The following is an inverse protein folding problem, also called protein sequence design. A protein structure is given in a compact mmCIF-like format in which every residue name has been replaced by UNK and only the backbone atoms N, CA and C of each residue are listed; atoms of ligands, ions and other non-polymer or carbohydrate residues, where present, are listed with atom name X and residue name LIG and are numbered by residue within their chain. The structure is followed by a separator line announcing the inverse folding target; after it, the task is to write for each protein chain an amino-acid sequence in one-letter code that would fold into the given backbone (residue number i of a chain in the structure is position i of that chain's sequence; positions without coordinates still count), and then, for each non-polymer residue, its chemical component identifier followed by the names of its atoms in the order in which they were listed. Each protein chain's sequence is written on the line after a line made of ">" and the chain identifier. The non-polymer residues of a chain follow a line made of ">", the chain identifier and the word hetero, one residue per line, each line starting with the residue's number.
data_IF_656469153731
#
_entry.id   IF_656469153731
#
_cell.length_a   1.000
_cell.length_b   1.000
_cell.length_c   1.000
_cell.angle_alpha   90.00
_cell.angle_beta   90.00
_cell.angle_gamma   90.00
#
_symmetry.space_group_name_H-M   'P 1'
#
loop_
_entity.id
_entity.type
_entity.pdbx_description
1 polymer ?
#
# COMPACT_ATOMS: atom_id res chain seq x y z
N UNK A 1 6.30 -9.87 19.16
CA UNK A 1 4.96 -9.11 18.72
C UNK A 1 3.91 -9.50 19.13
N UNK A 2 3.25 -8.75 19.59
CA UNK A 2 1.72 -9.07 20.22
C UNK A 2 0.75 -9.98 19.35
N UNK A 3 -0.39 -10.17 19.37
CA UNK A 3 -0.95 -10.76 18.85
C UNK A 3 -2.09 -9.75 17.45
N UNK A 4 -2.44 -8.67 18.23
CA UNK A 4 -3.04 -7.52 17.78
C UNK A 4 -2.37 -6.76 16.90
N UNK A 5 -1.06 -7.08 16.87
CA UNK A 5 -0.42 -6.35 16.03
C UNK A 5 0.04 -6.51 14.66
N UNK A 6 -0.76 -8.21 14.37
CA UNK A 6 -0.50 -9.07 13.14
C UNK A 6 -1.07 -8.34 12.06
N UNK A 7 -0.86 -8.26 10.84
CA UNK A 7 -1.41 -7.90 9.56
C UNK A 7 -2.23 -9.15 9.03
N UNK A 8 -3.06 -8.59 8.02
CA UNK A 8 -3.77 -7.46 7.90
C UNK A 8 -4.51 -6.92 8.75
N UNK A 9 -4.34 -5.80 9.42
CA UNK A 9 -5.41 -5.15 9.93
C UNK A 9 -6.63 -5.33 9.93
N UNK A 10 -8.09 -5.55 10.48
CA UNK A 10 -9.14 -5.52 9.93
C UNK A 10 -9.83 -4.31 10.89
N UNK A 11 -10.55 -3.39 10.40
CA UNK A 11 -11.71 -2.94 10.51
C UNK A 11 -13.16 -2.58 10.09
N UNK A 12 -14.46 -2.66 10.97
CA UNK A 12 -15.69 -2.48 10.30
C UNK A 12 -15.58 -1.12 10.54
N UNK A 13 -16.82 0.00 9.22
CA UNK A 13 -17.22 1.39 9.91
C UNK A 13 -17.98 1.04 8.73
N UNK A 14 -18.39 2.31 8.31
CA UNK A 14 -20.15 2.69 8.06
C UNK A 14 -19.66 2.47 6.00
N UNK A 15 -19.20 2.03 5.73
CA UNK A 15 -18.76 1.66 4.16
C UNK A 15 -18.05 0.40 4.41
N UNK A 16 -18.45 -0.82 5.54
CA UNK A 16 -18.07 -2.21 5.44
C UNK A 16 -17.10 -2.71 5.99
N UNK A 17 -16.46 -3.43 5.75
CA UNK A 17 -15.16 -3.90 5.73
C UNK A 17 -13.95 -3.50 5.36
N UNK A 18 -12.64 -3.39 5.97
CA UNK A 18 -11.43 -2.98 5.19
C UNK A 18 -10.53 -3.79 5.98
N UNK A 19 -10.12 -4.56 5.58
CA UNK A 19 -8.34 -4.68 5.82
C UNK A 19 -7.52 -4.15 5.13
N UNK A 20 -6.22 -3.85 6.22
CA UNK A 20 -4.95 -3.09 5.75
C UNK A 20 -3.44 -3.86 5.54
N UNK A 21 -3.15 -4.39 4.37
CA UNK A 21 -1.35 -4.72 4.96
C UNK A 21 -0.65 -3.49 4.46
N UNK A 22 0.30 -3.05 5.59
CA UNK A 22 1.50 -2.31 5.22
C UNK A 22 2.74 -2.39 5.21
N UNK A 23 3.58 -2.12 3.80
CA UNK A 23 5.03 -2.91 3.90
C UNK A 23 5.94 -1.00 4.30
N UNK A 24 6.44 -1.01 5.30
CA UNK A 24 7.31 0.50 5.14
C UNK A 24 6.84 1.09 6.66
N UNK A 25 7.33 2.25 7.08
CA UNK A 25 7.13 2.73 8.16
C UNK A 25 6.42 4.29 7.69
N UNK A 26 5.68 4.59 8.80
CA UNK A 26 5.02 6.17 8.84
C UNK A 26 5.68 6.96 9.65
N UNK A 27 6.15 8.12 8.85
CA UNK A 27 7.25 9.05 10.21
C UNK A 27 6.56 9.68 10.99
N UNK A 28 5.09 9.84 10.87
CA UNK A 28 4.31 11.13 11.14
C UNK A 28 3.17 10.09 11.87
N UNK A 29 2.85 8.69 11.81
CA UNK A 29 2.00 8.34 12.83
C UNK A 29 1.46 8.41 14.16
N UNK A 30 2.94 8.80 14.95
CA UNK A 30 2.52 9.12 16.58
C UNK A 30 1.99 10.89 16.52
N UNK A 31 1.91 11.33 15.74
CA UNK A 31 1.46 12.67 15.75
C UNK A 31 -0.39 12.74 15.41
N UNK A 32 -0.33 12.14 14.13
CA UNK A 32 -1.36 11.54 13.78
C UNK A 32 -2.35 10.88 15.02
N UNK A 33 -1.53 9.97 15.27
CA UNK A 33 -3.04 9.25 16.57
C UNK A 33 -3.05 9.79 17.42
N UNK A 34 -2.04 11.00 18.13
CA UNK A 34 -2.76 11.99 18.83
C UNK A 34 -3.29 13.06 18.67
N UNK A 35 -3.27 13.47 17.15
CA UNK A 35 -4.75 14.24 16.60
C UNK A 35 -5.93 13.42 16.81
N UNK A 36 -6.18 11.90 16.13
CA UNK A 36 -7.42 11.47 16.22
C UNK A 36 -7.40 11.19 17.60
N UNK A 37 -6.72 11.05 18.41
CA UNK A 37 -7.13 10.46 19.61
C UNK A 37 -8.35 11.70 20.58
N UNK A 38 -7.65 12.66 20.28
CA UNK A 38 -8.50 13.94 20.73
C UNK A 38 -9.97 14.27 20.30
N UNK A 39 -10.09 13.65 18.82
CA UNK A 39 -10.97 13.75 18.01
C UNK A 39 -11.85 12.36 18.69
N UNK A 40 -11.77 11.56 19.43
CA UNK A 40 -12.32 10.54 19.99
C UNK A 40 -12.05 8.92 19.61
N UNK A 41 -11.13 9.23 18.26
CA UNK A 41 -10.58 8.00 17.90
C UNK A 41 -10.37 6.45 19.03
N UNK A 42 -10.77 5.41 18.91
CA UNK A 42 -9.54 4.93 19.70
C UNK A 42 -8.86 3.65 18.99
N UNK A 43 -7.81 3.49 19.39
CA UNK A 43 -6.84 2.53 19.42
C UNK A 43 -6.73 1.30 19.75
N UNK A 44 -6.63 0.27 18.87
CA UNK A 44 -6.66 -1.39 19.62
C UNK A 44 -5.39 -2.21 18.99
N UNK A 45 -4.51 -1.19 18.49
CA UNK A 45 -2.26 -1.67 18.02
C UNK A 45 -1.97 -0.97 18.39
N UNK A 46 -0.37 -1.21 18.60
CA UNK A 46 0.88 0.08 19.00
C UNK A 46 1.39 0.48 17.34
N UNK A 47 0.61 -0.51 16.16
CA UNK A 47 1.09 -0.44 14.99
C UNK A 47 1.16 1.04 13.94
N UNK A 48 2.24 1.34 13.32
CA UNK A 48 1.35 2.91 12.81
C UNK A 48 0.96 3.06 11.85
N UNK A 49 -0.28 1.74 10.71
CA UNK A 49 -0.75 1.54 10.29
C UNK A 49 -1.96 1.65 10.42
N UNK A 50 -2.51 1.48 11.78
CA UNK A 50 -3.84 1.32 12.45
C UNK A 50 -4.03 3.18 11.98
N UNK A 51 -3.60 4.15 12.03
CA UNK A 51 -3.44 5.13 11.64
C UNK A 51 -4.33 5.41 10.53
N UNK A 52 -3.68 4.77 9.26
CA UNK A 52 -4.32 4.97 8.23
C UNK A 52 -5.79 4.19 8.07
N UNK A 53 -6.19 3.07 8.25
CA UNK A 53 -7.50 3.25 8.53
C UNK A 53 -8.15 3.56 9.10
N UNK A 54 -7.70 4.38 11.20
CA UNK A 54 -8.99 5.48 11.02
C UNK A 54 -8.80 6.41 10.35
N UNK A 55 -8.06 6.58 9.28
CA UNK A 55 -7.62 8.50 8.70
C UNK A 55 -9.07 7.76 7.70
N UNK A 56 -9.08 6.87 7.05
CA UNK A 56 -10.11 6.59 6.00
C UNK A 56 -11.43 6.26 6.67
N UNK A 57 -11.76 5.72 7.87
CA UNK A 57 -12.97 5.57 8.72
C UNK A 57 -13.33 7.03 8.60
N UNK A 58 -12.59 8.09 8.85
CA UNK A 58 -13.60 9.38 9.59
C UNK A 58 -13.24 10.10 8.32
N UNK A 59 -12.88 9.66 7.41
CA UNK A 59 -13.00 10.70 6.18
C UNK A 59 -14.51 10.88 5.51
N UNK A 60 -15.31 12.30 5.07
CA UNK A 60 -16.64 12.21 4.95
C UNK A 60 -16.48 11.97 3.29
N UNK A 61 -15.41 11.39 2.82
CA UNK A 61 -15.70 11.21 1.14
C UNK A 61 -16.24 10.30 0.66
N UNK A 62 -17.51 10.65 -0.16
CA UNK A 62 -18.28 9.99 -0.97
C UNK A 62 -17.40 8.13 -1.48
N UNK A 63 -16.53 8.31 -1.86
CA UNK A 63 -15.90 6.93 -2.24
C UNK A 63 -14.71 6.35 -1.58
N UNK A 64 -14.54 5.41 -1.59
CA UNK A 64 -13.33 4.50 -0.50
C UNK A 64 -12.13 4.69 -1.20
N UNK A 65 -12.13 5.12 -2.78
CA UNK A 65 -10.99 5.36 -3.23
C UNK A 65 -10.72 6.86 -2.66
N UNK A 66 -11.59 7.75 -3.09
CA UNK A 66 -11.57 9.42 -2.29
C UNK A 66 -11.23 9.41 -0.68
N UNK A 67 -11.50 8.41 0.46
CA UNK A 67 -11.50 7.91 1.47
C UNK A 67 -9.88 8.15 1.79
N UNK A 68 -9.16 6.86 0.53
CA UNK A 68 -7.79 6.49 0.71
C UNK A 68 -7.21 7.54 -0.07
N UNK A 69 -6.99 8.29 -0.54
CA UNK A 69 -6.64 9.56 -1.34
C UNK A 69 -6.56 9.92 -0.35
N UNK A 70 -7.24 10.86 0.59
CA UNK A 70 -7.50 11.89 1.47
C UNK A 70 -6.73 11.26 2.62
N UNK A 71 -6.80 9.73 3.10
CA UNK A 71 -6.24 9.57 3.89
C UNK A 71 -4.77 9.60 3.62
N UNK A 72 -4.18 8.89 2.79
CA UNK A 72 -2.68 8.69 2.30
C UNK A 72 -1.80 10.08 1.98
N UNK A 73 -2.82 10.93 1.11
CA UNK A 73 -2.40 12.73 1.07
C UNK A 73 -1.59 13.17 2.80
N UNK A 74 -2.54 13.02 4.06
CA UNK A 74 -2.03 12.87 5.48
C UNK A 74 -1.13 12.03 5.74
N UNK A 75 -0.38 10.86 5.64
CA UNK A 75 1.01 10.46 5.75
C UNK A 75 2.08 11.11 5.27
N UNK A 76 3.04 10.55 6.04
CA UNK A 76 4.45 10.62 5.68
C UNK A 76 5.17 9.64 6.13
N UNK A 77 6.69 9.06 5.13
CA UNK A 77 7.25 8.01 5.38
C UNK A 77 7.28 7.15 3.85
N UNK A 78 7.88 6.22 3.91
CA UNK A 78 7.98 5.13 3.58
C UNK A 78 7.45 3.83 3.26
N UNK A 79 6.19 3.66 1.82
CA UNK A 79 5.20 2.87 1.97
C UNK A 79 4.38 2.02 0.85
N UNK A 80 4.20 1.13 0.89
CA UNK A 80 3.64 -0.23 -0.12
C UNK A 80 2.29 -0.49 0.42
N UNK A 81 1.25 0.14 0.65
CA UNK A 81 -0.07 0.14 1.53
C UNK A 81 -1.04 -1.24 0.17
N UNK A 82 -1.33 -1.77 1.07
CA UNK A 82 -2.39 -2.67 0.38
C UNK A 82 -3.63 -2.75 1.35
N UNK A 83 -5.25 -2.18 0.86
CA UNK A 83 -6.31 -2.41 1.08
C UNK A 83 -7.23 -3.19 0.65
N UNK A 84 -7.93 -4.10 1.05
CA UNK A 84 -9.12 -4.80 0.78
C UNK A 84 -10.36 -4.29 1.49
N UNK A 85 -11.39 -4.46 0.55
CA UNK A 85 -12.99 -4.15 0.87
C UNK A 85 -13.52 -5.44 0.61
N UNK A 86 -15.14 -5.68 0.88
CA UNK A 86 -16.36 -6.26 0.20
C UNK A 86 -15.66 -6.85 -1.41
N UNK A 87 -15.71 -5.60 -2.15
CA UNK A 87 -15.44 -6.08 -3.90
C UNK A 87 -14.02 -5.24 -4.29
N UNK A 88 -13.35 -4.50 -3.39
CA UNK A 88 -11.91 -3.69 -4.08
C UNK A 88 -11.05 -4.41 -3.05
N UNK A 89 -9.96 -4.07 -4.18
CA UNK A 89 -8.67 -4.28 -3.30
C UNK A 89 -8.23 -3.02 -4.25
N UNK A 90 -7.07 -2.20 -3.18
CA UNK A 90 -6.15 -1.15 -3.37
C UNK A 90 -5.13 -0.88 -2.95
N UNK A 91 -4.35 -0.79 -4.01
CA UNK A 91 -2.65 -1.16 -3.86
C UNK A 91 -2.26 0.47 -3.57
N UNK A 92 -1.16 1.10 -2.98
CA UNK A 92 -1.07 2.10 -3.04
C UNK A 92 0.36 2.41 -2.88
N UNK A 93 1.30 2.94 -3.68
CA UNK A 93 2.34 3.34 -3.40
C UNK A 93 2.87 4.49 -3.17
N UNK A 94 4.25 4.75 -2.16
CA UNK A 94 4.33 5.98 -1.73
C UNK A 94 4.92 7.33 -2.72
N UNK A 95 5.43 8.09 -2.60
CA UNK A 95 5.14 9.63 -3.51
C UNK A 95 7.08 9.35 -4.17
N UNK A 96 7.82 8.60 -3.23
CA UNK A 96 9.29 8.71 -3.82
C UNK A 96 9.33 7.39 -4.16
N UNK A 97 8.30 6.13 -4.80
CA UNK A 97 8.68 4.73 -4.48
C UNK A 97 9.92 4.46 -3.80
N UNK A 98 9.63 4.57 -2.35
CA UNK A 98 10.91 3.70 -1.64
C UNK A 98 10.65 2.85 -1.66
N UNK A 99 9.28 2.09 -1.40
CA UNK A 99 9.13 0.89 -1.13
C UNK A 99 8.25 0.00 -2.09
N UNK A 100 8.82 -1.35 -2.81
CA UNK A 100 8.58 -1.61 -4.34
C UNK A 100 7.18 -2.29 -3.98
N UNK A 101 6.00 -2.21 -4.86
CA UNK A 101 5.31 -2.43 -5.04
C UNK A 101 4.66 -3.05 -6.67
N UNK A 102 4.33 -4.06 -7.20
CA UNK A 102 3.83 -4.63 -8.33
C UNK A 102 2.60 -5.08 -8.98
N UNK A 103 2.47 -5.10 -10.03
CA UNK A 103 0.94 -5.24 -11.02
C UNK A 103 1.40 -6.46 -11.62
N UNK A 104 0.61 -8.13 -11.26
CA UNK A 104 0.95 -9.09 -12.13
C UNK A 104 -0.43 -9.40 -12.40
N UNK A 105 -0.67 -10.18 -13.23
CA UNK A 105 -1.90 -10.89 -14.37
C UNK A 105 -1.62 -12.61 -13.99
N UNK A 106 -3.51 -12.74 -13.45
CA UNK A 106 -3.40 -13.98 -13.36
C UNK A 106 -4.22 -14.75 -14.83
N UNK A 107 -4.17 -15.81 -14.59
CA UNK A 107 -5.03 -16.06 -15.64
C UNK A 107 -6.67 -15.65 -15.70
N UNK A 108 -7.21 -15.71 -14.09
CA UNK A 108 -8.94 -15.00 -14.19
C UNK A 108 -8.79 -13.74 -13.38
N UNK A 109 -7.66 -13.15 -13.37
CA UNK A 109 -7.61 -11.98 -12.52
C UNK A 109 -6.09 -11.00 -12.36
N UNK A 110 -6.20 -10.76 -11.25
CA UNK A 110 -4.77 -9.27 -11.01
C UNK A 110 -4.51 -9.47 -9.79
N UNK A 111 -3.21 -9.36 -9.42
CA UNK A 111 -2.73 -9.48 -8.24
C UNK A 111 -1.29 -8.24 -7.85
N UNK A 112 -1.28 -8.43 -6.60
CA UNK A 112 -0.35 -7.12 -5.74
C UNK A 112 1.14 -7.49 -4.84
N UNK A 113 2.01 -7.29 -5.26
CA UNK A 113 2.60 -7.81 -4.23
C UNK A 113 3.85 -6.27 -4.13
N UNK A 114 4.72 -6.33 -3.38
CA UNK A 114 5.52 -5.99 -2.96
C UNK A 114 6.92 -6.34 -3.52
N UNK A 115 7.05 -7.68 -3.83
CA UNK A 115 8.14 -8.30 -4.84
C UNK A 115 7.74 -9.19 -6.15
N UNK A 116 8.38 -9.47 -7.11
CA UNK A 116 8.11 -9.66 -8.22
C UNK A 116 7.94 -11.31 -7.82
N UNK A 117 9.05 -11.77 -7.15
CA UNK A 117 9.36 -13.38 -7.04
C UNK A 117 7.75 -14.07 -6.30
N UNK A 118 7.20 -13.54 -5.66
CA UNK A 118 5.65 -13.81 -5.39
C UNK A 118 4.82 -14.15 -5.96
N UNK A 119 4.92 -13.66 -7.34
CA UNK A 119 4.27 -14.37 -8.51
C UNK A 119 4.45 -15.74 -8.88
N UNK A 120 5.69 -16.09 -9.34
CA UNK A 120 6.17 -17.30 -9.64
C UNK A 120 5.46 -18.15 -8.20
N UNK A 121 4.87 -17.84 -7.34
CA UNK A 121 4.11 -18.79 -6.52
C UNK A 121 2.85 -18.88 -6.82
N UNK A 122 2.00 -18.06 -6.89
CA UNK A 122 1.03 -17.97 -7.60
C UNK A 122 0.67 -18.24 -9.48
N UNK A 123 1.62 -18.36 -10.10
CA UNK A 123 1.79 -18.31 -11.29
C UNK A 123 0.80 -17.07 -12.27
N UNK A 124 1.88 -15.75 -11.52
CA UNK A 124 0.95 -14.56 -12.33
C UNK A 124 2.21 -14.01 -12.98
N UNK A 125 1.75 -13.61 -13.86
CA UNK A 125 2.80 -12.67 -15.09
C UNK A 125 3.37 -11.18 -14.06
N UNK A 126 4.13 -10.48 -14.51
CA UNK A 126 4.68 -9.82 -14.11
C UNK A 126 4.57 -8.92 -15.35
N UNK A 127 3.45 -7.50 -14.60
CA UNK A 127 3.12 -6.62 -15.86
C UNK A 127 4.41 -5.46 -15.73
N UNK A 128 4.03 -4.96 -14.68
CA UNK A 128 4.62 -3.62 -14.31
C UNK A 128 4.87 -3.20 -12.66
N UNK A 129 5.85 -2.66 -12.70
CA UNK A 129 5.85 -1.42 -11.11
C UNK A 129 4.42 -0.59 -11.13
N UNK A 130 4.68 -0.78 -10.11
CA UNK A 130 3.26 0.33 -9.21
C UNK A 130 4.13 2.35 -9.39
N UNK A 131 3.56 2.99 -9.92
CA UNK A 131 4.71 4.49 -9.94
C UNK A 131 4.52 4.74 -8.76
N UNK A 132 5.66 5.46 -8.16
CA UNK A 132 5.55 6.26 -7.19
C UNK A 132 4.53 7.60 -7.05
N UNK A 133 3.48 7.33 -5.94
CA UNK A 133 2.50 8.54 -5.57
C UNK A 133 1.50 7.66 -6.45
N UNK A 134 1.20 6.39 -7.10
CA UNK A 134 -0.30 5.58 -7.81
C UNK A 134 -0.64 4.98 -6.82
N UNK A 135 -2.30 4.87 -6.86
CA UNK A 135 -3.35 4.46 -6.57
C UNK A 135 -3.23 3.04 -7.81
N UNK A 136 -3.44 1.75 -7.52
CA UNK A 136 -3.99 0.94 -8.46
C UNK A 136 -5.68 0.27 -7.58
N UNK A 137 -6.80 0.07 -8.16
CA UNK A 137 -7.60 -0.32 -7.86
C UNK A 137 -8.19 -1.37 -8.45
N UNK A 138 -8.41 -2.77 -7.99
CA UNK A 138 -8.94 -4.23 -8.74
C UNK A 138 -10.10 -4.11 -8.18
N UNK A 139 -10.95 -3.97 -8.88
CA UNK A 139 -12.71 -4.12 -8.40
C UNK A 139 -13.04 -5.30 -9.02
N UNK A 140 -14.28 -6.65 -8.29
CA UNK A 140 -14.67 -7.02 -8.46
C UNK A 140 -15.54 -6.96 -10.32
N UNK A 141 -16.51 -5.85 -10.32
CA UNK A 141 -17.22 -5.76 -11.44
C UNK A 141 -16.22 -5.05 -12.33
N UNK A 142 -14.65 -5.57 -12.79
CA UNK A 142 -14.20 -4.61 -13.64
C UNK A 142 -12.81 -5.67 -14.00
N UNK A 143 -12.97 -5.91 -15.24
CA UNK A 143 -11.99 -7.21 -15.80
C UNK A 143 -10.24 -6.54 -15.57
N UNK A 144 -10.47 -4.73 -15.92
CA UNK A 144 -8.91 -4.15 -15.76
C UNK A 144 -9.29 -3.33 -14.39
N UNK A 145 -7.30 -3.53 -13.89
CA UNK A 145 -7.20 -2.40 -13.02
C UNK A 145 -6.92 -1.10 -13.78
N UNK A 146 -7.61 -0.51 -12.95
CA UNK A 146 -8.20 1.40 -12.51
C UNK A 146 -7.04 1.89 -12.20
N UNK A 147 -6.23 3.01 -12.82
CA UNK A 147 -5.25 3.87 -11.99
C UNK A 147 -5.31 4.83 -11.95
N UNK A 148 -4.80 5.44 -10.66
CA UNK A 148 -4.92 7.08 -10.26
C UNK A 148 -3.76 7.66 -9.62
N UNK A 149 -3.50 8.18 -10.09
CA UNK A 149 -2.29 9.13 -9.46
C UNK A 149 -2.67 10.18 -8.05
N UNK A 150 -2.32 9.43 -7.32
CA UNK A 150 -2.99 10.55 -5.59
C UNK A 150 -2.27 11.02 -5.22
N UNK A 151 -0.86 11.55 -5.88
CA UNK A 151 0.71 12.30 -5.33
C UNK A 151 0.49 13.99 -6.42
N UNK A 152 -0.33 13.75 -7.01
CA UNK A 152 -0.02 14.81 -8.45
C UNK A 152 0.80 16.20 -7.85
N UNK A 153 0.40 16.84 -6.51
CA UNK A 153 1.12 17.78 -6.41
C UNK A 153 2.31 17.58 -5.53
N UNK A 154 2.90 16.59 -5.55
CA UNK A 154 4.52 15.74 -4.80
C UNK A 154 5.16 15.58 -6.09
N UNK A 155 6.23 16.34 -5.77
CA UNK A 155 7.56 16.25 -6.58
C UNK A 155 8.26 14.64 -6.78
N UNK A 156 7.17 13.83 -7.71
CA UNK A 156 7.89 12.47 -7.95
C UNK A 156 9.19 12.23 -8.50
N UNK A 157 10.31 12.79 -7.27
CA UNK A 157 11.37 12.03 -8.04
C UNK A 157 11.46 10.73 -7.17
N UNK A 158 11.94 9.61 -8.08
CA UNK A 158 12.24 8.52 -7.47
C UNK A 158 13.13 8.35 -6.39
N UNK A 159 13.25 7.74 -5.13
CA UNK A 159 14.63 7.58 -4.71
C UNK A 159 14.57 6.50 -3.91
N UNK A 160 14.60 5.64 -4.70
CA UNK A 160 15.13 4.17 -4.49
C UNK A 160 15.97 3.79 -3.18
N UNK A 161 15.73 3.65 -2.07
CA UNK A 161 16.37 2.71 -1.13
C UNK A 161 17.29 2.10 -1.16
N UNK A 162 18.68 1.67 -1.33
CA UNK A 162 19.68 0.91 -1.97
C UNK A 162 19.21 -0.23 -0.90
N UNK A 163 18.91 -0.08 0.25
CA UNK A 163 18.14 -1.56 1.36
C UNK A 163 17.38 -2.38 0.37
N UNK A 164 16.85 -1.47 -0.20
CA UNK A 164 16.05 -2.75 -1.19
C UNK A 164 16.62 -3.83 -2.40
N UNK A 165 17.39 -3.28 -2.46
CA UNK A 165 18.39 -4.42 -3.97
C UNK A 165 19.63 -4.80 -2.44
N UNK A 166 20.14 -4.43 -1.58
CA UNK A 166 20.93 -5.22 -0.69
C UNK A 166 20.91 -5.79 0.20
N UNK A 167 19.72 -5.70 0.80
CA UNK A 167 18.77 -6.24 2.19
C UNK A 167 17.45 -6.65 2.54
N UNK A 168 17.13 -6.28 1.36
CA UNK A 168 15.06 -6.72 1.70
C UNK A 168 15.06 -7.61 0.68
N UNK A 169 15.18 -7.01 -0.77
CA UNK A 169 14.27 -7.74 -1.84
C UNK A 169 15.61 -9.34 -2.44
N UNK A 170 14.47 -10.36 -2.48
CA UNK A 170 15.22 -11.67 -2.82
C UNK A 170 16.04 -11.59 -4.15
N UNK A 171 16.64 -12.42 -4.49
CA UNK A 171 17.50 -12.25 -5.42
C UNK A 171 17.06 -12.35 -6.83
N UNK A 172 15.98 -13.41 -6.82
CA UNK A 172 15.20 -13.56 -7.78
C UNK A 172 13.84 -12.33 -8.21
N UNK A 173 13.66 -11.23 -7.65
CA UNK A 173 13.10 -10.34 -7.84
C UNK A 173 13.45 -9.58 -9.29
N UNK A 174 12.47 -8.46 -9.26
CA UNK A 174 12.97 -7.47 -10.24
C UNK A 174 12.12 -6.13 -9.92
N UNK A 175 13.03 -5.20 -9.43
CA UNK A 175 12.21 -4.13 -8.99
C UNK A 175 12.79 -2.67 -9.86
N UNK A 176 11.71 -2.15 -9.94
CA UNK A 176 12.02 -0.55 -11.21
C UNK A 176 12.48 -0.88 -12.48
N UNK A 177 12.21 -2.37 -12.66
CA UNK A 177 12.96 -3.54 -14.23
C UNK A 177 14.32 -3.56 -14.22
N UNK A 178 15.09 -3.52 -12.97
CA UNK A 178 15.99 -3.74 -12.10
C UNK A 178 15.97 -5.55 -11.68
N UNK A 179 16.78 -6.10 -11.96
CA UNK A 179 17.07 -7.31 -11.39
C UNK A 179 17.70 -7.15 -9.78
N UNK A 180 17.52 -7.86 -8.91
CA UNK A 180 17.86 -7.62 -7.81
C UNK A 180 19.49 -7.94 -7.70
N UNK A 181 19.58 -9.57 -8.24
CA UNK A 181 21.04 -9.75 -8.79
C UNK A 181 22.22 -9.49 -9.35
N UNK A 182 21.47 -8.58 -10.63
CA UNK A 182 22.26 -7.88 -11.52
C UNK A 182 22.76 -6.55 -10.46
N UNK A 183 21.61 -6.05 -9.86
CA UNK A 183 22.08 -4.55 -8.97
C UNK A 183 23.03 -5.26 -7.71
N UNK A 184 23.34 -6.36 -7.50
CA UNK A 184 23.90 -6.71 -6.44
C UNK A 184 25.57 -7.13 -6.86
N UNK A 185 25.92 -7.48 -8.26
CA UNK A 185 27.21 -7.39 -8.82
C UNK A 185 27.88 -6.46 -9.22
#
# INVERSE_FOLDING_TARGET
>A
SMPYNIQPLKVYFDGGNLALSHNGNLTNAGQLRANLAKEGAVFNTTVDSEVVLTLIAYSARPTIEERVAEAVNQIKGAFAILLMTDNKIIAVRDPYGFRPLVLGKMENGWCVASESCAFDLVGAELVRDVKPGEMIIIDSDNSEPRSMMWAENKPAKPAHCIFEYVYFARNDSIIDNQSVYDARI
#
